data_IF_702987859179
#
_entry.id   IF_702987859179
#
_cell.length_a   1.000
_cell.length_b   1.000
_cell.length_c   1.000
_cell.angle_alpha   90.00
_cell.angle_beta   90.00
_cell.angle_gamma   90.00
#
_symmetry.space_group_name_H-M   'P 1'
#
loop_
_entity.id
_entity.type
_entity.pdbx_description
1 polymer ?
#
# COMPACT_ATOMS: atom_id res chain seq x y z
N UNK A 1 -10.01 -1.46 4.28
CA UNK A 1 -8.78 -1.21 4.28
C UNK A 1 -8.08 -0.96 6.06
N UNK A 2 -6.43 -1.28 5.61
CA UNK A 2 -6.05 -1.33 6.85
C UNK A 2 -5.48 0.38 6.75
N UNK A 3 -4.52 0.98 7.97
CA UNK A 3 -4.78 1.73 8.17
C UNK A 3 -2.81 1.95 8.93
N UNK A 4 -1.62 1.96 7.87
CA UNK A 4 -0.28 1.99 8.56
C UNK A 4 -0.19 3.38 9.09
N UNK A 5 0.60 3.45 10.40
CA UNK A 5 1.55 4.38 10.76
C UNK A 5 3.08 4.51 10.53
N UNK A 6 3.57 4.62 9.76
CA UNK A 6 4.69 5.13 9.42
C UNK A 6 5.73 6.33 10.34
N UNK A 7 6.22 5.91 11.01
CA UNK A 7 6.71 7.28 12.19
C UNK A 7 8.27 7.31 11.91
N UNK A 8 8.89 8.94 11.67
CA UNK A 8 10.25 8.81 12.02
C UNK A 8 10.70 9.94 13.11
N UNK A 9 11.86 10.16 13.44
CA UNK A 9 11.81 11.17 14.02
C UNK A 9 12.65 12.75 13.70
N UNK A 10 12.64 12.64 11.95
CA UNK A 10 13.00 13.73 10.94
C UNK A 10 12.14 13.75 10.19
N UNK A 11 11.83 15.21 9.55
CA UNK A 11 10.80 15.57 8.82
C UNK A 11 11.59 14.65 7.24
N UNK A 12 13.01 14.74 7.66
CA UNK A 12 14.04 14.65 6.45
C UNK A 12 13.70 12.70 6.14
N UNK A 13 13.74 12.00 7.64
CA UNK A 13 13.54 10.29 7.72
C UNK A 13 12.09 10.09 6.85
N UNK A 14 11.18 10.90 7.64
CA UNK A 14 9.93 10.75 7.02
C UNK A 14 9.32 10.65 5.11
N UNK A 15 10.06 12.11 4.50
CA UNK A 15 10.13 11.95 3.37
C UNK A 15 10.98 10.82 2.39
N UNK A 16 12.05 10.44 3.39
CA UNK A 16 12.80 9.56 2.81
C UNK A 16 12.13 8.03 3.02
N UNK A 17 11.44 7.62 3.86
CA UNK A 17 10.55 6.46 3.56
C UNK A 17 9.24 6.83 3.26
N UNK A 18 8.65 8.03 2.93
CA UNK A 18 7.82 7.92 1.92
C UNK A 18 7.74 7.65 0.23
N UNK A 19 9.43 8.34 -0.17
CA UNK A 19 9.91 8.12 -1.21
C UNK A 19 10.60 6.60 -1.25
N UNK A 20 11.00 6.26 -0.79
CA UNK A 20 11.47 4.59 -0.84
C UNK A 20 10.10 3.60 -0.82
N UNK A 21 9.53 3.91 0.17
CA UNK A 21 8.30 2.52 0.18
C UNK A 21 7.62 3.38 -1.28
N UNK A 22 6.96 4.34 -1.81
CA UNK A 22 6.20 4.48 -2.97
C UNK A 22 7.25 4.24 -3.89
N UNK A 23 8.22 4.05 -4.16
CA UNK A 23 9.17 3.33 -4.98
C UNK A 23 8.93 1.86 -4.84
N UNK A 24 9.41 1.43 -4.09
CA UNK A 24 8.92 0.02 -3.80
C UNK A 24 7.97 -0.12 -4.28
N UNK A 25 6.84 0.03 -4.44
CA UNK A 25 5.19 0.28 -4.34
C UNK A 25 5.35 -0.36 -5.95
N UNK A 26 5.65 1.12 -6.28
CA UNK A 26 5.50 1.12 -7.72
C UNK A 26 6.03 0.22 -8.69
N UNK A 27 7.21 -0.11 -8.39
CA UNK A 27 7.98 -1.53 -8.79
C UNK A 27 7.38 -2.99 -8.47
N UNK A 28 6.13 -3.31 -7.67
CA UNK A 28 6.02 -4.38 -7.25
C UNK A 28 4.31 -4.81 -6.42
N UNK A 29 3.75 -3.80 -7.01
CA UNK A 29 2.27 -3.31 -6.57
C UNK A 29 1.36 -3.30 -7.78
N UNK A 30 0.62 -4.37 -7.86
CA UNK A 30 -0.27 -4.35 -9.54
C UNK A 30 -1.43 -3.24 -9.19
N UNK A 31 -1.82 -3.06 -7.96
CA UNK A 31 -2.95 -2.38 -7.64
C UNK A 31 -2.79 -0.74 -7.63
N UNK A 32 -3.78 0.19 -8.52
CA UNK A 32 -3.50 1.97 -8.28
C UNK A 32 -3.36 2.37 -7.14
N UNK A 33 -2.20 3.00 -7.60
CA UNK A 33 -1.42 4.14 -6.12
C UNK A 33 -2.08 5.41 -5.86
N UNK A 34 -2.59 6.11 -5.19
CA UNK A 34 -2.47 7.14 -5.30
C UNK A 34 -1.48 7.88 -3.76
N UNK A 35 -0.65 9.11 -4.07
CA UNK A 35 0.00 9.53 -3.31
C UNK A 35 0.00 11.25 -2.91
N UNK A 36 0.17 11.46 -2.02
CA UNK A 36 -0.51 12.67 -1.54
C UNK A 36 0.97 13.49 -0.94
N UNK A 37 1.94 13.83 -1.46
CA UNK A 37 3.15 14.02 -1.02
C UNK A 37 3.12 15.44 0.09
N UNK A 38 2.15 16.41 0.36
CA UNK A 38 1.68 17.65 0.96
C UNK A 38 1.58 16.80 2.40
N UNK A 39 0.29 15.91 2.21
CA UNK A 39 -0.11 14.83 3.65
C UNK A 39 0.65 13.83 3.64
N UNK A 40 1.91 13.85 3.20
CA UNK A 40 2.58 12.43 3.44
C UNK A 40 1.85 11.40 4.04
N UNK A 41 1.08 10.81 2.59
CA UNK A 41 -0.06 10.26 2.82
C UNK A 41 0.07 9.08 1.82
N UNK A 42 -0.10 7.59 1.17
CA UNK A 42 -0.28 7.38 0.16
C UNK A 42 -1.43 5.63 0.60
N UNK A 43 -2.21 5.93 -0.44
CA UNK A 43 -2.93 5.18 -0.72
C UNK A 43 -2.95 3.79 -1.66
N UNK A 44 -2.66 1.93 -1.29
CA UNK A 44 -2.91 1.54 -2.19
C UNK A 44 -4.47 0.78 -2.63
N UNK A 45 -4.97 1.32 -2.90
CA UNK A 45 -6.30 1.03 -3.92
C UNK A 45 -7.55 1.47 -2.65
N UNK A 46 -8.10 0.02 -2.23
CA UNK A 46 -8.62 0.16 -0.83
C UNK A 46 -8.47 -0.78 -0.20
N UNK A 47 -7.49 -1.06 -0.07
CA UNK A 47 -6.69 -2.46 0.65
C UNK A 47 -5.86 -1.43 1.83
N UNK A 48 -5.07 -0.58 1.63
CA UNK A 48 -4.37 0.03 2.58
C UNK A 48 -4.14 1.69 2.65
N UNK A 49 -3.93 2.04 3.63
CA UNK A 49 -3.33 3.47 3.55
C UNK A 49 -2.45 3.37 4.26
N UNK A 50 -0.89 4.37 3.92
CA UNK A 50 0.03 4.36 4.41
C UNK A 50 0.13 5.82 5.02
N UNK A 51 0.39 6.33 6.40
CA UNK A 51 0.14 7.78 6.42
C UNK A 51 2.04 7.73 7.45
N UNK A 52 2.43 9.06 7.12
CA UNK A 52 3.54 8.93 7.08
C UNK A 52 3.96 10.63 8.44
N UNK A 53 4.51 10.19 9.43
CA UNK A 53 4.22 11.30 10.56
C UNK A 53 5.93 11.25 11.03
N UNK A 54 6.41 12.63 11.42
CA UNK A 54 7.55 13.17 12.02
C UNK A 54 7.78 13.85 13.34
N UNK A 55 8.61 13.75 13.98
CA UNK A 55 8.80 14.03 15.28
C UNK A 55 9.26 13.70 16.36
N UNK A 56 9.73 14.26 17.18
CA UNK A 56 9.93 13.58 18.80
C UNK A 56 8.64 13.42 19.95
N UNK A 57 7.70 14.28 19.10
CA UNK A 57 6.32 14.52 20.56
C UNK A 57 5.44 13.59 20.07
N UNK A 58 5.73 12.73 20.65
CA UNK A 58 4.18 11.20 20.31
C UNK A 58 3.10 11.84 20.79
N UNK A 59 2.64 13.34 21.94
CA UNK A 59 1.48 13.64 21.40
C UNK A 59 0.90 14.07 20.40
N UNK A 60 1.51 14.08 19.16
CA UNK A 60 0.95 14.29 17.98
C UNK A 60 0.26 13.53 17.03
N UNK A 61 0.72 11.94 18.09
CA UNK A 61 0.15 10.61 17.13
C UNK A 61 -1.46 10.19 17.86
N UNK A 62 -1.40 11.52 18.90
CA UNK A 62 -2.55 11.07 19.79
C UNK A 62 -4.12 11.68 18.93
N UNK A 63 -5.28 10.91 18.83
CA UNK A 63 -6.43 10.29 18.00
C UNK A 63 -5.86 9.90 16.51
N UNK A 64 -4.99 9.13 16.20
CA UNK A 64 -4.79 8.37 15.21
C UNK A 64 -5.16 7.18 15.59
N UNK A 65 -5.44 6.33 14.74
CA UNK A 65 -5.95 5.07 14.97
C UNK A 65 -5.19 4.12 13.68
N UNK A 66 -4.29 3.47 13.96
CA UNK A 66 -3.91 2.81 12.83
C UNK A 66 -4.11 1.25 13.57
N UNK A 67 -3.58 0.74 11.94
CA UNK A 67 -3.79 -1.26 12.55
C UNK A 67 -2.47 -1.23 12.91
N UNK A 68 -1.79 -0.73 12.17
CA UNK A 68 -0.40 -1.28 12.34
C UNK A 68 0.35 0.21 12.70
N UNK A 69 1.76 -0.23 13.32
CA UNK A 69 2.49 0.85 13.31
C UNK A 69 4.01 0.55 12.71
N UNK A 70 4.82 1.25 12.22
CA UNK A 70 6.13 1.40 11.96
C UNK A 70 6.87 2.64 12.45
N UNK A 71 7.78 2.69 13.17
CA UNK A 71 8.66 3.40 14.16
C UNK A 71 10.03 3.19 14.26
N UNK A 72 10.40 4.38 14.32
CA UNK A 72 11.76 4.41 14.93
C UNK A 72 12.05 3.87 16.77
N UNK A 73 12.71 3.12 16.83
CA UNK A 73 12.88 2.51 18.33
C UNK A 73 12.97 3.21 19.80
N UNK A 74 13.03 4.66 19.32
CA UNK A 74 13.11 5.93 20.60
C UNK A 74 11.76 6.22 20.29
N UNK A 75 10.77 6.06 19.44
CA UNK A 75 9.48 6.46 19.68
C UNK A 75 8.92 5.24 20.25
N UNK A 76 9.05 4.31 19.84
CA UNK A 76 8.44 2.59 20.03
C UNK A 76 8.40 2.62 21.70
N UNK A 77 9.87 3.47 22.32
CA UNK A 77 10.26 2.56 23.74
C UNK A 77 9.88 4.12 24.60
N UNK A 78 9.25 4.87 24.13
CA UNK A 78 8.96 6.35 24.77
C UNK A 78 7.13 6.07 24.81
N UNK A 79 6.83 6.54 26.76
CA UNK A 79 5.44 6.25 27.54
C UNK A 79 4.94 6.63 26.51
N UNK A 80 4.90 7.88 26.36
CA UNK A 80 4.06 9.29 25.51
C UNK A 80 3.44 7.90 23.95
N UNK A 81 4.65 7.18 23.82
CA UNK A 81 3.81 6.38 22.45
C UNK A 81 3.33 5.48 22.91
N UNK A 82 3.48 4.92 23.91
CA UNK A 82 2.32 3.77 24.59
C UNK A 82 1.10 4.28 24.97
N UNK A 83 0.96 5.42 25.15
CA UNK A 83 -0.12 5.90 25.76
C UNK A 83 -0.99 6.10 24.51
N UNK A 84 -0.30 7.05 23.58
CA UNK A 84 -1.24 7.05 22.03
C UNK A 84 -1.36 6.01 21.06
N UNK A 85 -0.37 4.83 21.09
CA UNK A 85 -0.52 4.15 20.24
C UNK A 85 -1.04 2.09 21.18
N UNK A 86 -1.49 2.71 21.91
CA UNK A 86 -1.53 1.13 23.00
C UNK A 86 -2.62 0.30 22.56
N UNK A 87 -1.43 -1.21 22.30
CA UNK A 87 -1.99 -2.64 22.03
C UNK A 87 -1.87 -2.09 20.21
N UNK A 88 -1.41 -1.60 19.57
CA UNK A 88 -1.48 -1.53 18.13
C UNK A 88 0.14 -2.51 17.82
N UNK A 89 -0.19 -3.43 17.24
CA UNK A 89 0.85 -4.54 16.32
C UNK A 89 1.87 -3.19 15.77
N UNK A 90 3.24 -3.48 16.03
CA UNK A 90 4.96 -3.04 15.79
C UNK A 90 4.99 -4.07 14.61
N UNK A 91 5.19 -2.89 13.04
CA UNK A 91 6.10 -3.73 12.24
C UNK A 91 7.31 -3.58 12.53
N UNK A 92 8.31 -4.68 12.39
CA UNK A 92 9.52 -4.63 11.85
C UNK A 92 10.29 -3.89 10.64
N UNK A 93 9.80 -5.16 10.09
CA UNK A 93 10.33 -4.73 8.47
C UNK A 93 8.71 -4.30 7.63
N UNK A 94 8.63 -3.31 7.11
CA UNK A 94 7.78 -2.70 6.80
C UNK A 94 7.72 -3.14 4.94
N UNK A 95 8.94 -3.04 4.46
CA UNK A 95 9.01 -3.56 2.95
C UNK A 95 7.93 -5.03 3.10
N UNK A 96 8.50 -5.87 3.66
CA UNK A 96 8.18 -7.87 4.49
C UNK A 96 6.94 -7.35 4.42
N UNK A 97 6.13 -6.58 5.35
CA UNK A 97 4.78 -6.60 5.64
C UNK A 97 3.61 -6.06 4.67
N UNK A 98 4.44 -5.01 3.87
CA UNK A 98 3.61 -4.56 2.78
C UNK A 98 3.65 -5.76 1.33
N UNK A 99 4.44 -6.55 1.09
CA UNK A 99 4.72 -7.72 0.25
C UNK A 99 3.91 -8.95 0.69
N UNK A 100 3.53 -9.07 1.83
CA UNK A 100 2.77 -10.58 2.56
C UNK A 100 1.72 -9.82 2.55
N UNK A 101 1.41 -8.89 3.12
CA UNK A 101 -0.14 -8.32 2.44
C UNK A 101 -0.18 -8.08 1.23
N UNK A 102 0.26 -7.51 0.71
CA UNK A 102 -0.07 -7.27 -0.76
C UNK A 102 -0.81 -8.92 -1.70
N UNK A 103 0.58 -9.96 -1.28
CA UNK A 103 0.53 -11.17 -1.46
C UNK A 103 -0.62 -11.55 -1.42
N UNK A 104 -1.08 -11.55 0.07
CA UNK A 104 -2.09 -12.61 0.74
C UNK A 104 -3.64 -12.47 0.30
N UNK A 105 -3.91 -10.67 -0.22
CA UNK A 105 -5.35 -10.10 -0.30
C UNK A 105 -4.81 -9.85 -1.77
N UNK A 106 -4.14 -10.21 -2.35
CA UNK A 106 -3.83 -9.99 -4.14
C UNK A 106 -5.36 -10.39 -4.86
N UNK A 107 -5.92 -11.77 -4.70
CA UNK A 107 -7.06 -12.25 -5.21
C UNK A 107 -7.96 -11.13 -4.76
N UNK A 108 -8.67 -11.10 -3.89
CA UNK A 108 -9.15 -10.09 -3.50
C UNK A 108 -9.54 -8.93 -4.08
N UNK A 109 -8.40 -8.17 -4.15
CA UNK A 109 -7.65 -6.81 -4.90
C UNK A 109 -8.11 -7.06 -6.31
N UNK A 110 -7.87 -7.66 -6.93
CA UNK A 110 -7.94 -8.23 -8.19
C UNK A 110 -9.67 -8.36 -8.75
N UNK A 111 -10.20 -9.01 -7.42
CA UNK A 111 -11.65 -9.26 -7.94
C UNK A 111 -12.56 -8.06 -7.19
N UNK A 112 -12.00 -7.37 -7.01
CA UNK A 112 -12.50 -6.03 -6.57
C UNK A 112 -12.62 -5.15 -7.78
N UNK A 113 -11.01 -5.02 -8.62
CA UNK A 113 -11.03 -4.23 -9.84
C UNK A 113 -12.07 -4.89 -11.10
N UNK A 114 -12.00 -6.09 -11.01
CA UNK A 114 -12.61 -6.23 -12.07
C UNK A 114 -14.23 -6.44 -12.01
N UNK A 115 -15.40 -6.44 -10.54
CA UNK A 115 -16.12 -5.89 -10.67
C UNK A 115 -16.52 -4.72 -11.35
N UNK A 116 -15.61 -4.02 -10.29
CA UNK A 116 -15.33 -2.25 -10.82
C UNK A 116 -15.36 -1.70 -12.20
N UNK A 117 -14.64 -3.05 -13.05
CA UNK A 117 -14.76 -2.45 -14.44
C UNK A 117 -15.87 -3.36 -15.20
N UNK A 118 -16.42 -4.50 -14.40
CA UNK A 118 -17.24 -4.66 -15.46
C UNK A 118 -18.85 -3.72 -14.85
N UNK A 119 -18.78 -3.41 -13.66
CA UNK A 119 -19.98 -2.41 -13.30
C UNK A 119 -19.64 -0.93 -14.31
N UNK A 120 -19.24 -0.35 -14.63
CA UNK A 120 -18.48 0.76 -15.40
C UNK A 120 -19.03 0.27 -16.62
N UNK A 121 -18.36 -1.12 -17.25
CA UNK A 121 -18.02 -0.86 -19.16
C UNK A 121 -19.36 -1.79 -19.40
N UNK A 122 -20.14 -2.73 -18.52
CA UNK A 122 -20.61 -3.63 -18.95
C UNK A 122 -19.80 -5.13 -19.66
N UNK A 123 -18.98 -5.16 -19.41
CA UNK A 123 -18.51 -6.26 -20.67
C UNK A 123 -17.34 -7.11 -19.58
N UNK A 124 -17.11 -8.16 -19.77
CA UNK A 124 -15.95 -9.39 -19.30
C UNK A 124 -15.01 -8.95 -19.99
N UNK A 125 -14.96 -8.83 -21.10
CA UNK A 125 -13.53 -8.70 -22.26
C UNK A 125 -12.77 -7.61 -21.96
N UNK A 126 -12.07 -7.71 -20.63
CA UNK A 126 -11.14 -6.18 -20.90
C UNK A 126 -9.29 -6.84 -20.51
N UNK A 127 -8.55 -5.73 -20.99
CA UNK A 127 -7.27 -6.31 -20.78
C UNK A 127 -6.62 -6.00 -18.85
N UNK A 128 -6.38 -6.77 -18.48
CA UNK A 128 -5.79 -6.49 -17.00
C UNK A 128 -4.13 -6.31 -17.03
N UNK A 129 -3.76 -5.55 -16.53
CA UNK A 129 -2.47 -4.77 -16.60
C UNK A 129 -1.51 -5.38 -15.23
N UNK A 130 -0.79 -6.09 -15.09
CA UNK A 130 -0.15 -6.10 -13.61
C UNK A 130 1.35 -5.90 -13.86
N UNK A 131 2.34 -5.75 -12.21
CA UNK A 131 3.47 -5.92 -12.24
C UNK A 131 3.96 -7.04 -12.76
N UNK A 132 5.18 -7.32 -12.86
CA UNK A 132 6.26 -8.41 -13.35
C UNK A 132 6.03 -9.51 -12.19
N UNK A 133 6.53 -9.07 -11.20
CA UNK A 133 6.88 -9.48 -10.01
C UNK A 133 4.90 -10.53 -9.45
N UNK A 134 3.80 -10.10 -9.82
CA UNK A 134 2.36 -10.58 -9.50
C UNK A 134 2.18 -11.18 -10.71
N UNK A 135 2.65 -11.29 -12.05
CA UNK A 135 2.24 -12.10 -13.09
C UNK A 135 1.54 -13.36 -12.76
N UNK A 136 2.48 -14.49 -12.00
CA UNK A 136 1.99 -15.28 -11.87
C UNK A 136 0.90 -15.49 -10.90
N UNK A 137 0.92 -15.34 -10.00
CA UNK A 137 -0.65 -15.07 -9.15
C UNK A 137 -1.50 -14.25 -10.36
N UNK A 138 -1.75 -13.26 -10.76
CA UNK A 138 -2.21 -13.12 -11.99
C UNK A 138 -3.26 -13.96 -12.69
N UNK A 139 -1.68 -14.62 -13.91
CA UNK A 139 -2.18 -15.78 -14.56
C UNK A 139 -3.11 -17.08 -14.00
N UNK A 140 -2.23 -17.02 -13.13
CA UNK A 140 -3.66 -18.45 -11.94
C UNK A 140 -4.91 -18.27 -11.69
N UNK A 141 -5.03 -16.43 -11.49
CA UNK A 141 -6.25 -15.83 -11.40
C UNK A 141 -7.55 -16.11 -12.37
N UNK A 142 -6.60 -15.62 -13.57
CA UNK A 142 -7.60 -15.66 -14.92
C UNK A 142 -7.52 -16.77 -15.96
N UNK A 143 -6.52 -18.42 -15.24
CA UNK A 143 -6.57 -19.27 -16.35
C UNK A 143 -7.85 -19.52 -16.73
N UNK A 144 -9.03 -19.28 -16.49
CA UNK A 144 -10.78 -20.09 -17.45
C UNK A 144 -11.25 -18.93 -17.76
N UNK A 145 -10.56 -17.69 -17.75
CA UNK A 145 -11.53 -16.11 -18.42
C UNK A 145 -10.62 -15.81 -19.65
N UNK A 146 -11.14 -15.07 -20.21
CA UNK A 146 -11.12 -14.61 -21.49
C UNK A 146 -10.21 -12.98 -21.18
N UNK A 147 -9.77 -12.72 -20.07
CA UNK A 147 -9.23 -11.87 -19.46
C UNK A 147 -7.80 -11.72 -19.88
N UNK A 148 -7.37 -10.53 -21.35
CA UNK A 148 -5.90 -10.29 -21.95
C UNK A 148 -5.20 -9.92 -20.73
N UNK A 149 -4.05 -10.55 -20.21
CA UNK A 149 -3.33 -9.95 -18.95
C UNK A 149 -1.34 -9.18 -20.33
N UNK A 150 -1.47 -8.40 -19.34
CA UNK A 150 -0.23 -7.51 -19.95
C UNK A 150 0.51 -7.09 -18.41
N UNK A 151 1.92 -7.18 -18.86
CA UNK A 151 2.91 -6.85 -18.00
C UNK A 151 3.68 -5.76 -17.77
N UNK A 152 3.57 -4.83 -16.79
CA UNK A 152 4.44 -3.70 -16.89
C UNK A 152 5.42 -3.69 -16.03
N UNK A 153 6.68 -2.71 -16.84
CA UNK A 153 7.77 -2.90 -15.63
C UNK A 153 7.52 -1.57 -14.38
N UNK A 154 6.65 -0.54 -14.62
CA UNK A 154 6.31 0.41 -13.64
C UNK A 154 5.10 0.62 -13.34
N UNK A 155 4.67 1.05 -12.72
CA UNK A 155 3.09 1.48 -11.97
C UNK A 155 2.66 2.41 -12.81
N UNK A 156 3.31 3.11 -13.13
CA UNK A 156 3.06 4.48 -14.71
C UNK A 156 2.09 3.61 -15.66
N UNK A 157 3.45 2.86 -16.07
CA UNK A 157 2.77 2.01 -17.44
C UNK A 157 1.09 1.30 -16.86
N UNK A 158 0.97 0.40 -15.47
CA UNK A 158 0.32 -0.36 -15.17
C UNK A 158 -0.92 0.93 -15.42
N UNK A 159 -1.14 1.77 -14.96
CA UNK A 159 -1.92 2.92 -14.59
C UNK A 159 -2.56 3.55 -15.65
N UNK A 160 -1.57 3.94 -16.60
CA UNK A 160 -1.95 4.03 -18.10
C UNK A 160 -2.51 3.13 -18.79
N UNK A 161 -2.68 1.79 -18.27
CA UNK A 161 -2.90 0.68 -19.70
C UNK A 161 -4.32 0.20 -19.13
N UNK A 162 -4.84 0.65 -18.06
CA UNK A 162 -6.25 -0.03 -17.15
C UNK A 162 -6.83 1.16 -17.34
N UNK A 163 -6.50 2.24 -17.55
CA UNK A 163 -7.35 3.47 -17.74
C UNK A 163 -8.00 2.85 -19.44
#
# INVERSE_FOLDING_TARGET
>A
MIRILIHRCSKEDMYKAYDNIGRHLLNTCPLPIKRNKPAAIIYVSSLMELEFRSGHDASKLKGLRPDYINADSYIVNGEMFHRCTQDNPIIDDIYKFIDHFIKDNIFRCINQVVKTRMKNTGSRKFKFVCNEALESYVREYFKDSDVEIAVAKTYEEVEEKND
#
